data_IF_951286807911
#
_entry.id   IF_951286807911
#
_cell.length_a   1.000
_cell.length_b   1.000
_cell.length_c   1.000
_cell.angle_alpha   90.00
_cell.angle_beta   90.00
_cell.angle_gamma   90.00
#
_symmetry.space_group_name_H-M   'P 1'
#
loop_
_entity.id
_entity.type
_entity.pdbx_description
1 polymer ?
#
# COMPACT_ATOMS: atom_id res chain seq x y z
N UNK A 1 -3.71 -7.09 -20.05
CA UNK A 1 -2.81 -6.64 -18.50
C UNK A 1 -3.35 -7.23 -17.80
N UNK A 2 -2.83 -8.42 -16.83
CA UNK A 2 -3.75 -9.71 -15.83
C UNK A 2 -3.42 -8.73 -14.56
N UNK A 3 -5.09 -7.78 -14.65
CA UNK A 3 -4.95 -7.52 -13.03
C UNK A 3 -5.10 -8.24 -11.87
N UNK A 4 -3.71 -8.42 -11.23
CA UNK A 4 -3.54 -9.32 -10.10
C UNK A 4 -5.12 -9.20 -9.15
N UNK A 5 -5.65 -10.09 -9.01
CA UNK A 5 -6.97 -9.54 -7.76
C UNK A 5 -5.89 -9.93 -6.64
N UNK A 6 -5.48 -9.06 -5.96
CA UNK A 6 -5.10 -8.76 -4.42
C UNK A 6 -5.99 -9.38 -3.80
N UNK A 7 -7.43 -9.72 -3.79
CA UNK A 7 -8.57 -9.92 -2.76
C UNK A 7 -8.31 -11.53 -3.00
N UNK A 8 -8.47 -11.89 -4.03
CA UNK A 8 -8.28 -13.43 -4.50
C UNK A 8 -6.67 -13.92 -3.95
N UNK A 9 -5.32 -13.36 -4.41
CA UNK A 9 -4.55 -13.72 -3.40
C UNK A 9 -4.73 -14.01 -2.00
N UNK A 10 -5.43 -13.34 -1.08
CA UNK A 10 -5.57 -12.93 0.09
C UNK A 10 -6.37 -13.86 0.87
N UNK A 11 -7.57 -14.11 -0.22
CA UNK A 11 -8.44 -15.67 0.22
C UNK A 11 -7.68 -17.14 0.32
N UNK A 12 -6.74 -17.14 -0.84
CA UNK A 12 -5.73 -17.97 -0.87
C UNK A 12 -5.18 -18.20 0.50
N UNK A 13 -4.30 -17.45 0.81
CA UNK A 13 -3.72 -17.32 2.23
C UNK A 13 -4.16 -17.41 3.04
N UNK A 14 -5.55 -17.12 3.04
CA UNK A 14 -6.19 -17.21 4.49
C UNK A 14 -6.89 -18.62 4.35
N UNK A 15 -6.83 -19.23 3.60
CA UNK A 15 -7.12 -20.60 3.02
C UNK A 15 -6.10 -21.79 3.67
N UNK A 16 -4.89 -21.35 3.14
CA UNK A 16 -3.83 -22.23 3.45
C UNK A 16 -3.46 -21.50 5.04
N UNK A 17 -3.67 -20.79 5.58
CA UNK A 17 -3.07 -20.03 6.62
C UNK A 17 -4.19 -21.16 8.03
N UNK A 18 -5.54 -21.41 7.46
CA UNK A 18 -6.52 -22.53 8.02
C UNK A 18 -6.34 -23.61 8.41
N UNK A 19 -5.30 -24.08 7.12
CA UNK A 19 -4.66 -25.47 6.93
C UNK A 19 -3.77 -25.68 7.75
N UNK A 20 -3.09 -24.94 8.50
CA UNK A 20 -1.87 -25.09 9.50
C UNK A 20 -0.49 -24.74 8.64
N UNK A 21 -0.94 -25.08 7.44
CA UNK A 21 0.22 -24.48 6.59
C UNK A 21 1.59 -23.15 7.31
N UNK A 22 2.72 -22.85 6.36
CA UNK A 22 4.07 -21.63 7.09
C UNK A 22 3.35 -20.75 5.81
N UNK A 23 3.69 -19.63 5.94
CA UNK A 23 3.75 -18.34 4.83
C UNK A 23 4.77 -19.30 3.95
N UNK A 24 5.80 -20.16 3.95
CA UNK A 24 6.61 -20.13 3.23
C UNK A 24 6.22 -21.62 2.58
N UNK A 25 5.59 -22.40 2.77
CA UNK A 25 5.19 -23.93 2.22
C UNK A 25 3.73 -22.97 1.17
N UNK A 26 3.18 -21.81 1.95
CA UNK A 26 2.10 -21.45 1.26
C UNK A 26 2.26 -20.53 -0.21
N UNK A 27 3.44 -19.88 -0.26
CA UNK A 27 4.26 -19.25 -1.19
C UNK A 27 4.57 -20.21 -2.31
N UNK A 28 5.01 -21.06 -1.85
CA UNK A 28 5.34 -22.13 -2.42
C UNK A 28 4.30 -22.62 -3.99
N UNK A 29 3.62 -23.38 -2.58
CA UNK A 29 2.08 -24.07 -3.23
C UNK A 29 1.60 -22.81 -4.48
N UNK A 30 1.65 -21.41 -4.18
CA UNK A 30 0.73 -20.58 -4.77
C UNK A 30 1.58 -20.47 -6.18
N UNK A 31 3.46 -20.70 -5.90
CA UNK A 31 4.27 -20.50 -7.20
C UNK A 31 3.63 -21.76 -8.14
N UNK A 32 4.19 -23.32 -7.52
CA UNK A 32 3.61 -24.67 -8.34
C UNK A 32 2.33 -24.36 -8.85
N UNK A 33 1.31 -23.80 -8.31
CA UNK A 33 -0.01 -23.62 -9.24
C UNK A 33 -0.17 -22.09 -10.10
N UNK A 34 0.19 -21.04 -9.70
CA UNK A 34 0.36 -19.97 -10.46
C UNK A 34 1.22 -19.29 -11.12
N UNK A 35 2.24 -19.64 -11.12
CA UNK A 35 3.63 -19.50 -11.69
C UNK A 35 4.23 -18.52 -10.39
N UNK A 36 5.35 -18.57 -11.01
CA UNK A 36 6.58 -17.73 -10.53
C UNK A 36 6.01 -16.33 -9.43
N UNK A 37 5.94 -15.05 -10.65
CA UNK A 37 5.48 -14.24 -10.34
C UNK A 37 3.90 -13.98 -9.26
N UNK A 38 3.29 -15.07 -9.00
CA UNK A 38 2.07 -14.69 -8.62
C UNK A 38 1.96 -14.03 -6.75
N UNK A 39 3.14 -14.95 -6.14
CA UNK A 39 2.99 -13.66 -5.04
C UNK A 39 4.45 -13.82 -4.38
N UNK A 40 5.18 -12.83 -3.98
CA UNK A 40 6.12 -13.02 -3.07
C UNK A 40 5.62 -13.44 -2.02
N UNK A 41 6.98 -14.40 -1.31
CA UNK A 41 7.07 -14.94 0.12
C UNK A 41 7.28 -14.24 1.36
N UNK A 42 7.64 -12.63 0.95
CA UNK A 42 7.41 -11.71 2.11
C UNK A 42 6.17 -10.98 2.17
N UNK A 43 5.68 -11.01 0.83
CA UNK A 43 3.93 -10.53 1.43
C UNK A 43 3.33 -11.62 1.93
N UNK A 44 3.65 -12.98 1.58
CA UNK A 44 2.90 -14.27 2.42
C UNK A 44 3.19 -14.20 3.82
N UNK A 45 4.35 -13.88 4.09
CA UNK A 45 5.07 -13.72 5.67
C UNK A 45 4.22 -12.88 6.20
N UNK A 46 3.79 -11.47 5.76
CA UNK A 46 3.19 -10.40 6.19
C UNK A 46 1.68 -10.60 6.36
N UNK A 47 1.63 -11.69 5.88
CA UNK A 47 -0.12 -11.72 5.83
C UNK A 47 -0.34 -12.97 7.05
N UNK A 48 0.73 -13.63 7.27
CA UNK A 48 0.27 -15.00 8.33
C UNK A 48 0.93 -14.42 9.50
N UNK A 49 2.08 -13.57 9.73
CA UNK A 49 2.16 -12.51 10.62
C UNK A 49 1.31 -11.54 10.99
N UNK A 50 0.78 -10.66 10.35
CA UNK A 50 0.13 -10.05 10.63
C UNK A 50 -0.78 -9.89 11.85
N UNK A 51 -1.50 -8.75 12.62
CA UNK A 51 -2.47 -9.17 13.56
C UNK A 51 -3.84 -9.67 12.65
N UNK A 52 -3.86 -9.40 11.50
CA UNK A 52 -5.02 -9.53 10.06
C UNK A 52 -5.58 -10.99 10.87
N UNK A 53 -4.82 -11.97 9.99
CA UNK A 53 -5.01 -13.35 10.31
C UNK A 53 -5.05 -14.46 11.58
N UNK A 54 -4.49 -13.50 12.21
CA UNK A 54 -4.28 -13.82 14.21
C UNK A 54 -4.92 -13.05 15.00
N UNK A 55 -5.82 -11.64 14.72
CA UNK A 55 -6.33 -11.27 15.27
C UNK A 55 -8.36 -11.37 14.87
N UNK A 56 -8.24 -12.16 14.47
CA UNK A 56 -9.58 -12.92 13.52
C UNK A 56 -9.81 -11.68 12.90
N UNK A 57 -9.29 -10.79 12.27
CA UNK A 57 -9.64 -9.53 11.41
C UNK A 57 -9.44 -10.48 9.92
N UNK A 58 -10.19 -10.55 9.26
CA UNK A 58 -10.51 -11.67 7.60
C UNK A 58 -10.69 -10.53 6.75
N UNK A 59 -10.61 -8.87 7.52
CA UNK A 59 -10.87 -7.76 6.05
C UNK A 59 -9.83 -8.20 4.84
N UNK A 60 -9.89 -8.52 4.21
CA UNK A 60 -9.13 -9.08 3.04
C UNK A 60 -8.96 -7.74 1.90
N UNK A 61 -9.64 -6.37 2.21
CA UNK A 61 -9.25 -5.03 2.09
C UNK A 61 -8.45 -4.70 2.76
N UNK A 62 -7.64 -3.81 1.74
CA UNK A 62 -6.79 -2.86 2.04
C UNK A 62 -6.92 -1.89 2.76
N UNK A 63 -6.59 -1.45 4.08
CA UNK A 63 -6.91 -0.90 4.90
C UNK A 63 -6.76 0.98 4.59
N UNK A 64 -7.67 1.57 4.71
CA UNK A 64 -7.40 3.16 4.20
C UNK A 64 -5.71 3.15 4.58
N UNK A 65 -4.95 3.65 3.75
CA UNK A 65 -3.97 4.08 3.60
C UNK A 65 -3.94 5.50 4.77
N UNK A 66 -3.91 5.46 5.75
CA UNK A 66 -4.01 7.00 6.79
C UNK A 66 -2.81 7.60 6.18
N UNK A 67 -3.31 8.78 5.51
CA UNK A 67 -2.79 9.92 4.87
C UNK A 67 -1.82 10.67 5.52
N UNK A 68 -1.87 10.00 7.38
CA UNK A 68 -1.09 10.53 7.97
C UNK A 68 0.38 11.17 7.87
N UNK A 69 0.86 10.26 7.31
CA UNK A 69 2.49 10.70 7.08
C UNK A 69 2.68 12.15 6.47
N UNK A 70 2.01 12.83 5.35
CA UNK A 70 2.52 14.19 4.48
C UNK A 70 1.70 15.03 3.66
N UNK A 71 0.20 15.25 4.47
CA UNK A 71 -0.49 16.26 4.26
C UNK A 71 -0.68 17.07 5.63
N UNK A 72 0.79 17.88 5.98
CA UNK A 72 0.30 19.09 6.83
C UNK A 72 -0.66 19.63 6.19
N UNK A 73 -1.85 19.88 6.66
CA UNK A 73 -2.40 20.86 5.82
C UNK A 73 -2.07 22.66 5.78
N UNK A 74 -1.06 22.28 4.20
CA UNK A 74 -0.90 23.74 4.25
C UNK A 74 -2.19 24.37 3.56
N UNK A 75 -2.38 25.18 4.26
CA UNK A 75 -3.69 25.98 3.89
C UNK A 75 -3.48 27.35 2.94
N UNK A 76 -4.69 27.14 1.97
CA UNK A 76 -4.59 27.66 0.99
C UNK A 76 -4.40 29.05 0.63
N UNK A 77 -4.42 30.05 1.91
CA UNK A 77 -4.01 31.27 2.23
C UNK A 77 -2.81 31.55 2.57
N UNK A 78 -1.90 29.94 3.07
CA UNK A 78 -0.43 30.52 3.46
C UNK A 78 0.40 30.19 1.99
N UNK A 79 -0.27 29.50 1.11
CA UNK A 79 0.19 29.40 -0.26
C UNK A 79 -0.34 30.63 -1.15
N UNK A 80 -0.85 31.16 -0.78
CA UNK A 80 -1.59 32.56 -1.13
C UNK A 80 -0.72 33.73 -1.13
N UNK A 81 -0.23 34.03 0.01
CA UNK A 81 0.75 34.82 0.49
C UNK A 81 1.75 34.67 0.38
N UNK A 82 2.62 33.16 0.42
CA UNK A 82 3.67 32.91 -0.28
C UNK A 82 4.14 33.08 -1.67
N UNK A 83 3.21 32.50 -2.24
CA UNK A 83 3.02 33.49 -3.95
C UNK A 83 3.44 34.78 -3.92
N UNK A 84 2.70 35.84 -3.56
CA UNK A 84 2.71 37.14 -3.47
C UNK A 84 3.22 37.76 -3.22
N UNK A 85 3.55 37.08 -1.94
CA UNK A 85 5.21 37.69 -1.38
C UNK A 85 6.75 37.21 -2.58
N UNK A 86 5.97 36.34 -3.28
CA UNK A 86 7.40 35.61 -3.98
C UNK A 86 7.17 36.55 -5.80
N UNK A 87 6.10 37.66 -5.66
CA UNK A 87 6.32 38.01 -6.59
C UNK A 87 7.42 39.72 -7.06
N UNK A 88 8.32 38.80 -7.64
CA UNK A 88 9.44 39.34 -8.12
C UNK A 88 8.86 41.25 -8.56
N UNK A 89 10.15 41.98 -7.93
CA UNK A 89 10.17 43.44 -8.09
C UNK A 89 10.28 43.99 -9.63
N UNK A 90 9.83 44.49 -10.06
CA UNK A 90 9.71 45.10 -11.66
C UNK A 90 10.51 45.94 -11.70
N UNK A 91 11.66 46.28 -10.89
CA UNK A 91 12.85 48.03 -11.32
C UNK A 91 13.57 47.43 -12.05
N UNK A 92 13.71 48.46 -13.14
CA UNK A 92 14.68 48.82 -13.53
C UNK A 92 15.00 48.00 -14.66
N UNK A 93 14.14 48.65 -16.35
CA UNK A 93 14.78 48.45 -17.64
C UNK A 93 14.29 49.58 -18.08
N UNK A 94 13.89 50.95 -17.69
CA UNK A 94 14.07 51.84 -18.83
C UNK A 94 15.27 51.95 -19.71
N UNK A 95 15.25 51.81 -21.07
CA UNK A 95 15.89 51.89 -21.83
C UNK A 95 14.94 52.27 -23.09
#
# INVERSE_FOLDING_TARGET
>A
MYIQNKEHIRHILLFEFHRGNTASSAAKTLKDTYGDDFVNEKTCRRWFSAGDFKKDDFSLKDKRRTESRVLKKLDSEQLQVAIDENQIQPALLQN
#
